data_IF_239803366341
#
_entry.id   IF_239803366341
#
_cell.length_a   1.000
_cell.length_b   1.000
_cell.length_c   1.000
_cell.angle_alpha   90.00
_cell.angle_beta   90.00
_cell.angle_gamma   90.00
#
_symmetry.space_group_name_H-M   'P 1'
#
loop_
_entity.id
_entity.type
_entity.pdbx_description
1 polymer ?
#
# COMPACT_ATOMS: atom_id res chain seq x y z
N UNK A 1 4.48 -0.50 19.48
CA UNK A 1 5.88 -0.27 18.37
C UNK A 1 5.50 0.44 17.35
N UNK A 2 6.99 1.47 17.35
CA UNK A 2 6.63 2.77 16.50
C UNK A 2 7.69 1.75 14.87
N UNK A 3 6.66 1.53 14.11
CA UNK A 3 7.65 1.24 12.43
C UNK A 3 7.50 2.47 12.28
N UNK A 4 9.01 3.35 12.91
CA UNK A 4 8.92 4.54 12.38
C UNK A 4 7.79 5.06 11.09
N UNK A 5 7.62 6.40 11.04
CA UNK A 5 7.18 7.09 10.25
C UNK A 5 7.87 7.01 8.91
N UNK A 6 8.80 7.24 9.37
CA UNK A 6 10.10 7.16 8.27
C UNK A 6 10.36 5.83 7.67
N UNK A 7 10.02 4.49 8.36
CA UNK A 7 10.08 3.54 7.12
C UNK A 7 8.84 3.21 6.22
N UNK A 8 7.54 3.81 6.77
CA UNK A 8 6.60 3.73 5.78
C UNK A 8 7.09 4.94 4.47
N UNK A 9 7.64 6.00 5.02
CA UNK A 9 8.09 7.18 4.23
C UNK A 9 8.88 6.51 3.25
N UNK A 10 10.20 5.77 3.53
CA UNK A 10 10.80 5.05 2.74
C UNK A 10 10.25 4.12 2.04
N UNK A 11 9.50 3.45 2.28
CA UNK A 11 8.55 2.24 1.67
C UNK A 11 7.56 3.36 0.41
N UNK A 12 7.24 4.50 0.85
CA UNK A 12 6.54 5.15 -0.32
C UNK A 12 6.97 5.61 -1.63
N UNK A 13 8.51 6.33 -0.97
CA UNK A 13 9.43 6.53 -2.05
C UNK A 13 9.95 5.26 -2.81
N UNK A 14 10.19 4.28 -2.09
CA UNK A 14 10.99 3.04 -2.55
C UNK A 14 9.42 2.91 -4.22
N UNK A 15 8.53 2.78 -3.35
CA UNK A 15 7.30 2.13 -4.56
C UNK A 15 7.23 3.70 -5.90
N UNK A 16 7.05 4.49 -5.23
CA UNK A 16 6.91 5.87 -6.17
C UNK A 16 8.50 5.49 -6.71
N UNK A 17 9.58 5.83 -6.81
CA UNK A 17 11.03 5.77 -7.49
C UNK A 17 10.67 4.24 -8.29
N UNK A 18 10.33 2.88 -7.78
CA UNK A 18 10.01 1.83 -8.43
C UNK A 18 9.12 2.28 -9.84
N UNK A 19 8.02 2.86 -9.54
CA UNK A 19 7.11 3.21 -10.63
C UNK A 19 7.46 4.45 -11.24
N UNK A 20 8.18 5.10 -11.07
CA UNK A 20 9.12 6.03 -11.75
C UNK A 20 9.65 5.82 -12.66
N UNK A 21 10.51 4.89 -12.03
CA UNK A 21 11.62 3.71 -12.98
C UNK A 21 10.73 2.57 -14.02
N UNK A 22 9.84 2.44 -13.78
CA UNK A 22 8.77 1.54 -14.55
C UNK A 22 7.96 2.01 -14.94
N UNK A 23 8.25 3.60 -15.02
CA UNK A 23 7.57 4.37 -16.27
C UNK A 23 8.53 4.56 -17.46
N UNK A 24 8.28 4.53 -18.94
CA UNK A 24 9.20 4.30 -19.70
C UNK A 24 10.41 4.93 -19.78
N UNK A 25 11.41 4.64 -19.62
CA UNK A 25 12.71 5.08 -19.37
C UNK A 25 12.70 4.85 -21.08
N UNK A 26 12.29 6.17 -22.16
CA UNK A 26 12.42 6.34 -23.20
C UNK A 26 12.55 5.33 -24.12
N UNK A 27 12.10 4.46 -24.54
CA UNK A 27 11.68 4.04 -25.85
C UNK A 27 13.05 4.28 -26.62
N UNK A 28 13.96 3.98 -26.42
CA UNK A 28 15.04 2.99 -27.36
C UNK A 28 14.37 1.82 -27.98
N UNK A 29 13.60 2.30 -29.12
CA UNK A 29 12.84 1.23 -29.66
C UNK A 29 14.23 0.13 -30.01
N UNK A 30 14.16 -0.99 -29.39
CA UNK A 30 14.58 -2.08 -30.02
C UNK A 30 13.38 -2.80 -30.85
N UNK A 31 12.92 -2.64 -32.37
CA UNK A 31 12.01 -3.79 -32.44
C UNK A 31 12.13 -5.47 -31.79
N UNK A 32 11.26 -5.70 -31.77
CA UNK A 32 11.28 -6.82 -30.91
C UNK A 32 11.50 -7.38 -29.57
N UNK A 33 11.93 -6.46 -29.06
CA UNK A 33 11.98 -6.88 -27.17
C UNK A 33 10.72 -7.21 -26.58
N UNK A 34 10.40 -8.77 -26.66
CA UNK A 34 9.32 -9.15 -25.78
C UNK A 34 9.05 -8.10 -24.78
N UNK A 35 8.87 -7.64 -24.32
CA UNK A 35 8.25 -7.23 -22.75
C UNK A 35 7.81 -8.02 -22.11
N UNK A 36 8.47 -8.81 -20.94
CA UNK A 36 9.02 -9.70 -19.76
C UNK A 36 7.55 -9.38 -19.41
N UNK A 37 6.52 -10.16 -19.39
CA UNK A 37 5.43 -9.25 -18.69
C UNK A 37 5.08 -10.08 -16.78
N UNK A 38 5.79 -11.38 -16.70
CA UNK A 38 5.87 -12.20 -15.44
C UNK A 38 6.26 -10.66 -14.14
N UNK A 39 7.54 -10.18 -14.49
CA UNK A 39 7.79 -9.43 -12.98
C UNK A 39 6.36 -8.61 -12.55
N UNK A 40 5.64 -7.90 -13.89
CA UNK A 40 4.21 -7.30 -12.70
C UNK A 40 3.14 -7.66 -12.37
N UNK A 41 3.40 -9.17 -12.69
CA UNK A 41 2.42 -10.00 -12.37
C UNK A 41 2.71 -10.26 -11.05
N UNK A 42 4.09 -10.97 -10.56
CA UNK A 42 4.76 -11.58 -9.35
C UNK A 42 4.20 -9.97 -8.53
N UNK A 43 4.62 -8.28 -9.03
CA UNK A 43 4.65 -7.78 -8.47
C UNK A 43 2.67 -7.27 -7.99
N UNK A 44 2.32 -7.82 -8.58
CA UNK A 44 1.08 -7.47 -8.40
C UNK A 44 0.16 -8.26 -6.93
N UNK A 45 0.80 -9.51 -7.79
CA UNK A 45 0.55 -10.71 -6.22
C UNK A 45 1.17 -10.49 -5.04
N UNK A 46 1.98 -9.65 -4.91
CA UNK A 46 2.70 -9.38 -3.81
C UNK A 46 1.92 -8.39 -3.38
N UNK A 47 1.59 -6.76 -4.12
CA UNK A 47 1.39 -5.88 -3.53
C UNK A 47 -0.31 -6.09 -3.28
N UNK A 48 -1.02 -6.13 -3.97
CA UNK A 48 -2.68 -6.53 -3.55
C UNK A 48 -2.92 -7.24 -2.33
N UNK A 49 -2.15 -8.15 -1.64
CA UNK A 49 -2.64 -8.83 -0.67
C UNK A 49 -1.50 -8.31 0.50
N UNK A 50 -0.73 -7.55 0.02
CA UNK A 50 -0.15 -6.70 0.94
C UNK A 50 -1.15 -5.67 1.35
N UNK A 51 -1.67 -4.57 0.60
CA UNK A 51 -2.82 -3.90 0.73
C UNK A 51 -3.57 -4.36 1.17
N UNK A 52 -4.48 -5.33 1.04
CA UNK A 52 -5.39 -6.00 1.97
C UNK A 52 -4.87 -6.06 3.58
N UNK A 53 -4.05 -6.78 3.81
CA UNK A 53 -3.59 -6.63 5.08
C UNK A 53 -3.59 -5.37 5.69
N UNK A 54 -2.75 -3.99 5.04
CA UNK A 54 -3.22 -3.02 5.89
C UNK A 54 -4.76 -2.48 5.85
N UNK A 55 -5.43 -2.58 5.08
CA UNK A 55 -6.59 -2.18 4.83
C UNK A 55 -7.43 -3.32 5.95
N UNK A 56 -6.94 -4.17 6.71
CA UNK A 56 -7.33 -4.72 7.63
C UNK A 56 -6.59 -4.91 8.73
N UNK A 57 -5.77 -4.38 8.64
CA UNK A 57 -4.97 -3.71 10.24
C UNK A 57 -5.75 -2.35 10.50
N UNK A 58 -6.15 -1.26 9.31
CA UNK A 58 -6.89 -0.07 9.70
C UNK A 58 -7.98 -0.45 10.21
N UNK A 59 -8.83 -1.48 9.65
CA UNK A 59 -10.39 -1.73 9.88
C UNK A 59 -10.22 -2.12 11.48
N UNK A 60 -9.31 -3.02 11.34
CA UNK A 60 -9.49 -3.80 12.68
C UNK A 60 -8.87 -2.91 14.27
N UNK A 61 -8.40 -2.10 14.12
CA UNK A 61 -7.60 -0.63 14.72
C UNK A 61 -8.04 0.88 14.87
N UNK A 62 -8.62 0.58 13.95
CA UNK A 62 -9.63 2.12 13.67
C UNK A 62 -11.18 2.38 13.16
N UNK A 63 -11.10 1.74 12.08
CA UNK A 63 -12.52 2.02 11.69
C UNK A 63 -13.72 1.45 11.78
N UNK A 64 -13.29 0.20 12.51
CA UNK A 64 -14.54 -0.35 13.63
C UNK A 64 -14.91 0.16 15.13
N UNK A 65 -13.83 0.84 15.03
CA UNK A 65 -14.13 1.58 16.28
C UNK A 65 -14.47 3.35 16.59
N UNK A 66 -15.56 3.43 17.22
CA UNK A 66 -16.63 4.42 17.16
C UNK A 66 -15.47 6.16 18.30
N UNK A 67 -14.45 6.44 17.97
CA UNK A 67 -13.91 7.64 18.24
C UNK A 67 -14.26 9.04 18.60
N UNK A 68 -14.23 9.62 20.24
CA UNK A 68 -15.09 10.34 20.62
C UNK A 68 -14.21 11.87 19.63
N UNK A 69 -14.64 12.94 20.53
CA UNK A 69 -13.89 14.39 19.48
C UNK A 69 -12.77 14.15 19.73
N UNK A 70 -12.50 13.83 20.78
CA UNK A 70 -10.64 13.88 21.35
C UNK A 70 -10.12 13.25 20.25
N UNK A 71 -10.51 12.06 19.62
CA UNK A 71 -10.04 11.10 18.67
C UNK A 71 -9.77 9.48 19.76
N UNK A 72 -10.36 9.50 20.72
CA UNK A 72 -9.81 8.21 21.90
C UNK A 72 -11.15 7.14 21.91
N UNK A 73 -11.26 6.20 21.98
CA UNK A 73 -12.06 5.18 22.44
C UNK A 73 -11.28 4.35 23.68
N UNK A 74 -12.56 4.06 24.53
CA UNK A 74 -12.05 3.34 25.43
C UNK A 74 -12.84 2.12 25.69
N UNK A 75 -11.99 0.78 25.65
CA UNK A 75 -12.79 -0.20 25.84
C UNK A 75 -12.74 -0.78 26.51
N UNK A 76 -14.31 -0.81 27.45
CA UNK A 76 -14.44 -1.16 28.49
C UNK A 76 -14.11 -2.75 29.40
N UNK A 77 -14.20 -3.38 28.38
CA UNK A 77 -13.42 -5.02 28.51
C UNK A 77 -12.10 -5.25 28.72
N UNK A 78 -11.32 -4.73 28.10
CA UNK A 78 -10.17 -4.44 27.88
C UNK A 78 -9.65 -3.82 28.79
N UNK A 79 -10.11 -2.98 29.03
CA UNK A 79 -9.74 -1.49 30.04
C UNK A 79 -8.60 -0.49 29.23
N UNK A 80 -8.40 -0.70 28.02
CA UNK A 80 -7.57 0.60 27.08
C UNK A 80 -8.31 1.30 26.34
N UNK A 81 -7.61 2.31 25.90
CA UNK A 81 -7.90 3.55 25.13
C UNK A 81 -6.90 3.63 23.96
N UNK A 82 -7.42 3.27 23.36
CA UNK A 82 -7.43 3.20 21.92
C UNK A 82 -7.28 4.78 21.13
N UNK A 83 -6.36 5.40 20.56
CA UNK A 83 -6.05 6.75 19.46
C UNK A 83 -6.50 6.80 18.44
N UNK A 84 -6.85 7.97 18.02
CA UNK A 84 -6.84 7.89 16.37
C UNK A 84 -5.18 8.12 15.66
N UNK A 85 -4.87 7.49 15.12
CA UNK A 85 -3.53 7.14 14.74
C UNK A 85 -3.67 6.53 12.84
N UNK A 86 -4.94 6.47 12.38
CA UNK A 86 -5.75 5.42 11.27
C UNK A 86 -4.73 5.47 10.22
N UNK A 87 -4.43 6.96 9.83
CA UNK A 87 -3.73 7.31 8.63
C UNK A 87 -2.30 6.14 8.40
N UNK A 88 -2.00 5.82 9.24
CA UNK A 88 -0.64 5.07 9.55
C UNK A 88 -0.39 3.72 8.71
N UNK A 89 -1.80 3.42 8.56
CA UNK A 89 -2.33 1.92 8.08
C UNK A 89 -3.35 2.03 6.90
N UNK A 90 -4.02 3.43 6.64
CA UNK A 90 -4.98 3.40 4.71
C UNK A 90 -4.44 3.93 4.24
N UNK A 91 -3.48 4.99 4.88
CA UNK A 91 -2.26 5.43 3.54
C UNK A 91 -1.28 4.66 2.84
N UNK A 92 -0.22 3.63 2.97
CA UNK A 92 -0.24 2.40 2.72
C UNK A 92 -0.81 1.35 1.75
N UNK A 93 -1.98 1.39 2.54
CA UNK A 93 -2.86 0.06 2.02
C UNK A 93 -3.28 0.64 0.72
N UNK A 94 -3.78 1.96 0.56
CA UNK A 94 -3.79 2.63 -0.60
C UNK A 94 -2.58 3.05 -1.50
N UNK A 95 -1.89 3.65 -1.28
CA UNK A 95 -0.99 3.34 -2.02
C UNK A 95 0.01 1.77 -2.91
N UNK A 96 -0.06 0.68 -1.99
CA UNK A 96 -0.37 -0.62 -2.21
C UNK A 96 -1.22 -1.14 -3.08
N UNK A 97 -2.29 -0.92 -3.04
CA UNK A 97 -3.35 -0.81 -3.96
C UNK A 97 -3.15 -0.54 -5.47
N UNK A 98 -3.02 1.25 -5.45
CA UNK A 98 -2.61 1.61 -6.73
C UNK A 98 -1.57 0.96 -6.94
N UNK A 99 -0.54 0.94 -6.81
CA UNK A 99 1.11 0.05 -7.39
C UNK A 99 0.70 -1.10 -7.82
N UNK A 100 -0.15 -1.83 -7.07
CA UNK A 100 -0.86 -3.35 -7.36
C UNK A 100 -1.75 -3.62 -8.65
N UNK A 101 -2.65 -2.50 -8.44
CA UNK A 101 -3.61 -2.55 -9.62
C UNK A 101 -2.67 -2.17 -11.27
N UNK A 102 -1.93 -0.63 -10.72
CA UNK A 102 -1.12 -0.50 -12.08
C UNK A 102 -0.79 -1.87 -12.35
N UNK A 103 -0.19 -2.78 -11.71
CA UNK A 103 0.80 -4.06 -12.21
C UNK A 103 0.60 -5.09 -12.70
N UNK A 104 -0.94 -5.30 -12.14
CA UNK A 104 -1.77 -5.65 -12.88
C UNK A 104 -2.38 -5.69 -13.97
N UNK A 105 -2.34 -4.19 -14.74
CA UNK A 105 -3.31 -3.82 -15.61
C UNK A 105 -1.48 -4.19 -16.54
N UNK A 106 -0.82 -3.79 -16.27
CA UNK A 106 0.76 -3.28 -17.13
C UNK A 106 0.87 -5.17 -17.90
N UNK A 107 0.73 -5.55 -16.45
CA UNK A 107 0.76 -7.64 -16.73
C UNK A 107 -0.26 -8.00 -17.86
N UNK A 108 -1.31 -7.46 -17.54
CA UNK A 108 -2.79 -8.18 -18.80
C UNK A 108 -2.89 -7.34 -19.85
N UNK A 109 -2.15 -6.33 -19.80
CA UNK A 109 -2.80 -5.61 -21.33
C UNK A 109 -1.96 -6.13 -22.22
N UNK A 110 -2.38 -6.51 -23.15
CA UNK A 110 -2.07 -7.85 -24.56
C UNK A 110 -1.19 -7.01 -25.44
#
# INVERSE_FOLDING_TARGET
>A
MWISAGALMLALLAAAAFAWRAGPRSARSVPGARVRRWPARIAAALLLPLSAFFFYAWYAFYWKWDFNELGRYYDPVDQVVYTSSGFVWVVPAGLLLAAGLLCAWRGWRR
#
